data_IF_278926796643
#
_entry.id   IF_278926796643
#
_cell.length_a   1.000
_cell.length_b   1.000
_cell.length_c   1.000
_cell.angle_alpha   90.00
_cell.angle_beta   90.00
_cell.angle_gamma   90.00
#
_symmetry.space_group_name_H-M   'P 1'
#
loop_
_entity.id
_entity.type
_entity.pdbx_description
1 polymer ?
#
# COMPACT_ATOMS: atom_id res chain seq x y z
N UNK A 1 40.92 11.45 -2.81
CA UNK A 1 41.08 9.97 -2.17
C UNK A 1 41.45 8.53 -3.75
N UNK A 2 41.89 9.21 -4.79
CA UNK A 2 42.91 8.38 -5.37
C UNK A 2 43.77 8.88 -6.03
N UNK A 3 44.73 9.49 -5.14
CA UNK A 3 46.12 10.11 -5.71
C UNK A 3 47.25 8.88 -6.27
N UNK A 4 47.09 7.83 -5.34
CA UNK A 4 48.08 6.64 -5.58
C UNK A 4 47.32 5.55 -6.26
N UNK A 5 46.38 5.36 -6.84
CA UNK A 5 45.84 4.66 -7.70
C UNK A 5 46.50 4.35 -9.07
N UNK A 6 47.48 3.61 -9.43
CA UNK A 6 48.02 3.17 -10.26
C UNK A 6 47.17 2.61 -11.59
N UNK A 7 47.02 1.78 -11.15
CA UNK A 7 45.93 0.72 -11.91
C UNK A 7 45.12 1.17 -12.99
N UNK A 8 45.42 1.12 -14.44
CA UNK A 8 44.19 1.45 -15.39
C UNK A 8 43.31 0.55 -15.91
N UNK A 9 42.15 0.88 -16.48
CA UNK A 9 41.27 0.63 -17.32
C UNK A 9 41.74 -1.08 -17.98
N UNK A 10 42.57 -1.10 -18.93
CA UNK A 10 43.32 -2.11 -19.52
C UNK A 10 43.84 -3.50 -18.42
N UNK A 11 44.57 -2.73 -17.30
CA UNK A 11 44.71 -3.46 -16.27
C UNK A 11 43.43 -4.40 -15.48
N UNK A 12 42.25 -3.57 -15.40
CA UNK A 12 41.29 -4.55 -14.91
C UNK A 12 40.59 -5.30 -15.59
N UNK A 13 40.38 -5.10 -16.91
CA UNK A 13 39.83 -5.87 -18.30
C UNK A 13 40.73 -6.71 -18.29
N UNK A 14 42.25 -6.72 -18.15
CA UNK A 14 43.17 -8.44 -18.17
C UNK A 14 42.60 -9.25 -17.18
N UNK A 15 42.61 -8.33 -15.83
CA UNK A 15 42.26 -9.21 -14.96
C UNK A 15 41.04 -9.72 -14.80
N UNK A 16 39.99 -8.95 -15.31
CA UNK A 16 38.37 -9.40 -15.73
C UNK A 16 38.48 -11.00 -16.52
N UNK A 17 39.01 -10.85 -17.61
CA UNK A 17 39.11 -12.10 -18.66
C UNK A 17 39.99 -13.09 -18.56
N UNK A 18 40.95 -13.48 -17.29
CA UNK A 18 41.13 -14.42 -16.54
C UNK A 18 40.38 -14.81 -16.04
N UNK A 19 39.03 -14.22 -15.30
CA UNK A 19 37.95 -14.67 -14.25
C UNK A 19 37.01 -15.59 -15.08
N UNK A 20 36.39 -14.28 -16.18
CA UNK A 20 35.45 -14.56 -16.86
C UNK A 20 35.45 -14.67 -18.18
N UNK A 21 34.86 -16.01 -18.02
CA UNK A 21 34.73 -16.40 -19.85
C UNK A 21 33.75 -16.31 -20.80
N UNK A 22 32.71 -16.33 -21.70
CA UNK A 22 32.01 -16.29 -22.55
C UNK A 22 30.74 -16.65 -21.93
N UNK A 23 31.12 -17.99 -21.63
CA UNK A 23 29.91 -18.94 -20.84
C UNK A 23 29.73 -18.96 -19.23
N UNK A 24 30.39 -17.81 -18.72
CA UNK A 24 30.54 -17.40 -17.06
C UNK A 24 28.97 -16.75 -17.21
N UNK A 25 28.49 -16.91 -16.32
CA UNK A 25 27.44 -15.81 -15.82
C UNK A 25 27.38 -15.04 -15.04
N UNK A 26 27.56 -13.53 -15.58
CA UNK A 26 27.67 -12.39 -14.24
C UNK A 26 26.43 -12.37 -13.34
N UNK A 27 26.50 -12.11 -12.12
CA UNK A 27 25.72 -11.84 -11.45
C UNK A 27 25.76 -10.70 -10.26
N UNK A 28 24.66 -9.70 -10.56
CA UNK A 28 24.67 -8.57 -9.43
C UNK A 28 23.48 -7.56 -9.94
N UNK A 29 23.71 -6.50 -9.65
CA UNK A 29 22.94 -5.19 -9.17
C UNK A 29 23.39 -4.13 -10.76
N UNK A 30 22.07 -3.92 -11.07
CA UNK A 30 21.96 -2.99 -12.73
C UNK A 30 23.25 -3.13 -13.16
N UNK A 31 23.80 -4.12 -13.63
CA UNK A 31 25.51 -4.52 -13.86
C UNK A 31 25.68 -3.32 -15.60
N UNK A 32 24.10 -3.15 -15.93
CA UNK A 32 24.72 -2.14 -16.81
C UNK A 32 25.73 -1.09 -17.24
N UNK A 33 25.68 -0.50 -15.59
CA UNK A 33 26.67 0.54 -15.03
C UNK A 33 28.38 0.05 -15.16
N UNK A 34 28.31 -0.95 -14.23
CA UNK A 34 29.23 -1.66 -13.98
C UNK A 34 30.14 -1.99 -15.43
N UNK A 35 29.63 -3.08 -16.63
CA UNK A 35 29.79 -3.06 -17.76
C UNK A 35 30.55 -2.09 -18.81
N UNK A 36 29.30 -0.89 -18.58
CA UNK A 36 29.49 0.65 -19.20
C UNK A 36 31.16 0.67 -19.09
N UNK A 37 31.20 1.09 -17.41
CA UNK A 37 32.59 1.43 -16.98
C UNK A 37 33.17 0.61 -17.37
N UNK A 38 33.39 -0.56 -17.73
CA UNK A 38 34.73 -1.56 -17.84
C UNK A 38 34.25 -1.27 -19.34
N UNK A 39 33.82 -0.84 -19.91
CA UNK A 39 33.58 -1.39 -21.89
C UNK A 39 33.66 -2.24 -22.04
N UNK A 40 33.21 -3.55 -21.29
CA UNK A 40 33.23 -4.59 -21.37
C UNK A 40 31.68 -5.34 -22.24
N UNK A 41 30.96 -6.03 -22.67
CA UNK A 41 29.95 -6.17 -23.36
C UNK A 41 29.92 -7.96 -23.15
N UNK A 42 28.78 -8.40 -22.49
CA UNK A 42 29.04 -9.91 -21.73
C UNK A 42 27.04 -10.00 -22.27
N UNK A 43 27.15 -11.67 -22.74
CA UNK A 43 25.83 -11.77 -23.06
C UNK A 43 25.06 -12.61 -21.75
N UNK A 44 25.69 -13.34 -20.62
CA UNK A 44 25.08 -14.17 -19.79
C UNK A 44 25.16 -13.19 -18.24
N UNK A 45 24.17 -12.56 -18.42
CA UNK A 45 23.88 -11.75 -17.42
C UNK A 45 22.31 -12.16 -16.25
N UNK A 46 22.97 -12.46 -15.16
CA UNK A 46 21.68 -12.19 -14.22
C UNK A 46 22.12 -11.22 -13.58
N UNK A 47 20.68 -10.21 -13.65
CA UNK A 47 20.57 -8.60 -13.00
C UNK A 47 19.71 -8.26 -12.04
N UNK A 48 20.19 -8.72 -10.73
CA UNK A 48 18.90 -8.71 -9.82
C UNK A 48 17.83 -7.31 -9.89
N UNK A 49 18.18 -5.99 -10.26
CA UNK A 49 17.21 -5.31 -10.63
C UNK A 49 16.60 -5.08 -11.64
N UNK A 50 16.97 -6.26 -12.21
CA UNK A 50 15.59 -6.68 -13.95
C UNK A 50 15.02 -8.01 -12.84
N UNK A 51 15.62 -8.63 -12.45
CA UNK A 51 15.01 -10.26 -11.40
C UNK A 51 14.00 -9.57 -10.73
N UNK A 52 13.73 -8.30 -9.91
CA UNK A 52 13.12 -7.69 -9.01
C UNK A 52 12.15 -6.84 -9.66
N UNK A 53 11.13 -6.77 -10.32
CA UNK A 53 10.41 -5.87 -10.75
C UNK A 53 9.88 -4.87 -10.39
N UNK A 54 9.94 -3.07 -10.19
CA UNK A 54 9.44 -2.24 -9.61
C UNK A 54 8.08 -2.20 -9.63
N UNK A 55 7.69 -2.19 -8.46
CA UNK A 55 5.66 -1.53 -8.37
C UNK A 55 5.48 -0.90 -9.31
N UNK A 56 6.21 -0.13 -9.68
CA UNK A 56 5.53 1.23 -10.51
C UNK A 56 5.69 1.00 -11.82
N UNK A 57 6.24 0.06 -12.57
CA UNK A 57 6.63 -0.46 -13.40
C UNK A 57 8.01 -0.59 -14.74
N UNK A 58 7.95 -0.72 -15.75
CA UNK A 58 9.46 -1.56 -16.47
C UNK A 58 10.73 -0.60 -16.39
N UNK A 59 10.50 0.62 -16.08
CA UNK A 59 11.38 1.90 -16.19
C UNK A 59 12.44 1.83 -14.87
N UNK A 60 11.72 1.59 -13.83
CA UNK A 60 12.13 2.06 -12.07
C UNK A 60 12.95 0.52 -11.93
N UNK A 61 13.87 0.99 -11.38
CA UNK A 61 14.65 -0.09 -10.71
C UNK A 61 14.52 0.18 -8.96
N UNK A 62 14.39 -1.26 -8.49
CA UNK A 62 14.29 -0.86 -6.93
C UNK A 62 16.52 -0.97 -6.66
N UNK A 63 16.36 0.10 -5.28
CA UNK A 63 17.98 -0.47 -4.92
C UNK A 63 18.06 -1.36 -4.30
N UNK A 64 19.37 -1.93 -4.49
CA UNK A 64 19.54 -3.46 -3.64
C UNK A 64 19.57 -2.95 -2.61
N UNK A 65 19.88 -2.15 -1.86
CA UNK A 65 19.08 -1.85 -0.09
C UNK A 65 18.16 -2.15 -0.22
N UNK A 66 17.08 -1.70 -0.69
CA UNK A 66 15.55 -2.41 0.21
C UNK A 66 15.20 -3.42 -0.65
N UNK A 67 15.96 -4.27 -1.68
CA UNK A 67 15.66 -5.18 -1.98
C UNK A 67 16.31 -6.62 -0.66
N UNK A 68 17.35 -6.21 -0.48
CA UNK A 68 18.15 -6.85 0.80
C UNK A 68 17.50 -7.04 2.40
N UNK A 69 17.08 -5.50 2.02
CA UNK A 69 16.09 -5.43 3.19
C UNK A 69 14.92 -6.38 3.36
N UNK A 70 13.79 -6.16 2.25
CA UNK A 70 13.16 -6.52 1.82
C UNK A 70 13.44 -8.73 1.82
N UNK A 71 13.97 -9.17 0.89
CA UNK A 71 13.80 -10.42 0.61
C UNK A 71 15.23 -11.30 1.46
N UNK A 72 16.28 -10.68 1.86
CA UNK A 72 17.11 -11.32 2.76
C UNK A 72 17.19 -10.91 4.15
N UNK A 73 16.25 -10.02 4.65
CA UNK A 73 16.32 -8.93 6.11
C UNK A 73 17.29 -8.84 6.85
N UNK A 74 18.08 -8.42 5.82
CA UNK A 74 19.79 -7.75 5.73
C UNK A 74 19.24 -6.08 5.47
N UNK A 75 20.64 -5.57 6.49
CA UNK A 75 20.54 -4.13 6.08
C UNK A 75 21.89 -3.81 5.70
N UNK A 76 22.19 -3.04 4.23
CA UNK A 76 23.55 -3.03 3.45
C UNK A 76 23.59 -1.75 3.48
N UNK A 77 25.05 -1.18 3.34
CA UNK A 77 24.77 0.04 3.09
C UNK A 77 25.01 1.45 4.30
N UNK A 78 25.12 0.84 5.58
CA UNK A 78 24.48 1.60 6.38
C UNK A 78 25.99 2.51 7.10
N UNK A 79 26.65 2.44 6.61
CA UNK A 79 28.04 3.05 6.94
C UNK A 79 28.37 4.79 6.05
N UNK A 80 28.43 5.34 6.82
CA UNK A 80 28.66 7.11 6.19
C UNK A 80 29.71 7.23 4.94
N UNK A 81 30.54 6.01 5.05
CA UNK A 81 32.14 6.11 4.59
C UNK A 81 31.74 5.35 2.99
N UNK A 82 31.03 5.26 2.73
CA UNK A 82 30.68 4.64 1.33
C UNK A 82 30.23 3.22 1.26
N UNK A 83 30.04 2.66 0.32
CA UNK A 83 29.50 0.93 -0.14
C UNK A 83 30.68 0.19 -0.30
N UNK A 84 30.24 -0.78 0.28
CA UNK A 84 31.62 -1.88 0.03
C UNK A 84 31.44 -2.68 -0.87
N UNK A 85 31.78 -2.68 -2.12
CA UNK A 85 31.70 -3.62 -3.03
C UNK A 85 31.69 -4.73 -3.14
N UNK A 86 32.16 -6.00 -2.12
CA UNK A 86 31.99 -7.25 -1.53
C UNK A 86 30.46 -7.57 -0.85
N UNK A 87 30.18 -6.70 -0.03
CA UNK A 87 28.65 -6.29 0.44
C UNK A 87 27.78 -6.57 -0.55
N UNK A 88 27.76 -6.03 -1.63
CA UNK A 88 26.47 -5.42 -2.49
C UNK A 88 26.91 -6.92 -3.46
N UNK A 89 27.86 -7.37 -3.70
CA UNK A 89 28.64 -8.48 -4.95
C UNK A 89 27.78 -9.61 -3.91
N UNK A 90 28.03 -9.80 -2.55
CA UNK A 90 27.19 -11.02 -2.10
C UNK A 90 25.62 -11.03 -1.79
N UNK A 91 25.47 -9.41 -1.56
CA UNK A 91 23.68 -9.12 -1.48
C UNK A 91 23.12 -9.43 -2.75
N UNK A 92 23.07 -9.17 -4.10
CA UNK A 92 23.13 -9.55 -5.25
C UNK A 92 22.73 -11.06 -5.21
N UNK A 93 24.08 -11.51 -5.26
CA UNK A 93 24.20 -12.90 -5.08
C UNK A 93 23.39 -13.90 -4.55
N UNK A 94 22.94 -13.43 -3.11
CA UNK A 94 22.46 -14.02 -2.51
C UNK A 94 21.02 -14.00 -2.97
N UNK A 95 20.00 -13.05 -3.17
CA UNK A 95 18.88 -12.55 -4.23
C UNK A 95 18.62 -13.44 -5.11
N UNK A 96 19.50 -13.21 -6.25
CA UNK A 96 19.72 -14.25 -7.32
C UNK A 96 19.55 -15.62 -6.83
N UNK A 97 19.88 -16.49 -5.89
CA UNK A 97 19.90 -17.62 -5.56
C UNK A 97 19.08 -17.59 -5.08
N UNK A 98 18.52 -16.67 -3.94
CA UNK A 98 16.59 -17.08 -3.30
C UNK A 98 15.56 -16.77 -4.25
N UNK A 99 15.72 -16.04 -5.86
CA UNK A 99 14.59 -16.04 -6.82
C UNK A 99 14.93 -17.60 -7.09
N UNK A 100 16.42 -17.90 -7.48
CA UNK A 100 16.04 -19.09 -8.31
C UNK A 100 15.45 -20.52 -7.91
N UNK A 101 15.62 -20.28 -6.01
CA UNK A 101 15.28 -21.48 -4.83
C UNK A 101 13.92 -21.60 -5.08
N UNK A 102 12.72 -20.34 -5.11
CA UNK A 102 11.12 -19.86 -4.56
C UNK A 102 11.07 -20.22 -5.85
N UNK A 103 11.20 -20.21 -7.49
CA UNK A 103 10.70 -19.95 -8.66
C UNK A 103 10.78 -18.58 -9.27
N UNK A 104 10.06 -18.31 -10.38
CA UNK A 104 10.05 -17.32 -11.12
C UNK A 104 9.36 -16.19 -10.65
N UNK A 105 8.00 -16.79 -9.91
CA UNK A 105 7.00 -15.64 -9.30
C UNK A 105 7.50 -15.16 -7.92
N UNK A 106 8.73 -15.48 -7.57
CA UNK A 106 8.76 -15.26 -6.06
C UNK A 106 9.59 -13.35 -6.12
N UNK A 107 8.79 -13.02 -5.19
CA UNK A 107 9.02 -11.40 -4.91
C UNK A 107 8.33 -10.36 -6.11
N UNK A 108 7.29 -10.98 -6.99
CA UNK A 108 6.85 -10.65 -8.26
C UNK A 108 5.67 -10.14 -7.28
N UNK A 109 4.69 -8.87 -7.33
CA UNK A 109 3.45 -8.63 -6.31
C UNK A 109 2.76 -9.89 -6.60
N UNK A 110 1.70 -10.33 -6.28
CA UNK A 110 1.32 -11.20 -6.00
C UNK A 110 0.05 -11.13 -7.73
N UNK A 111 -0.19 -11.86 -8.77
CA UNK A 111 -0.64 -11.88 -9.83
C UNK A 111 -2.21 -12.18 -9.50
N UNK A 112 -2.55 -11.17 -8.37
CA UNK A 112 -4.47 -10.45 -8.28
C UNK A 112 -4.36 -10.07 -9.68
N UNK A 113 -4.52 -11.14 -10.83
CA UNK A 113 -5.53 -10.33 -11.77
C UNK A 113 -6.56 -9.80 -10.98
N UNK A 114 -6.50 -8.92 -11.44
CA UNK A 114 -7.85 -7.66 -10.20
C UNK A 114 -8.90 -8.15 -11.31
N UNK A 115 -9.62 -9.05 -10.91
CA UNK A 115 -11.13 -9.21 -11.56
C UNK A 115 -11.97 -8.52 -10.60
N UNK A 116 -12.74 -7.50 -10.88
CA UNK A 116 -13.83 -6.83 -10.27
C UNK A 116 -14.74 -8.31 -9.21
N UNK A 117 -15.20 -8.08 -8.04
CA UNK A 117 -15.74 -9.21 -7.78
C UNK A 117 -16.64 -9.28 -7.61
N UNK A 118 -17.73 -8.03 -8.44
CA UNK A 118 -19.01 -8.24 -9.27
C UNK A 118 -18.82 -8.92 -10.73
N UNK A 119 -17.89 -8.78 -11.32
CA UNK A 119 -17.64 -9.44 -12.52
C UNK A 119 -17.64 -11.41 -12.35
N UNK A 120 -16.91 -11.66 -11.47
CA UNK A 120 -16.40 -13.21 -10.99
C UNK A 120 -18.16 -13.40 -10.64
N UNK A 121 -18.57 -12.26 -9.61
CA UNK A 121 -20.35 -13.06 -9.51
C UNK A 121 -20.83 -13.22 -10.48
N UNK A 122 -20.92 -12.35 -11.61
CA UNK A 122 -21.52 -12.95 -12.84
C UNK A 122 -21.14 -13.54 -13.35
N UNK A 123 -19.71 -13.94 -13.84
CA UNK A 123 -19.26 -15.28 -14.32
C UNK A 123 -19.61 -16.34 -13.94
N UNK A 124 -20.33 -16.38 -12.47
CA UNK A 124 -20.56 -17.21 -11.60
C UNK A 124 -22.41 -17.78 -11.49
N UNK A 125 -22.84 -16.61 -12.85
CA UNK A 125 -24.19 -16.76 -12.77
C UNK A 125 -25.14 -16.55 -11.51
N UNK A 126 -24.40 -15.27 -10.39
CA UNK A 126 -25.62 -14.37 -9.09
C UNK A 126 -25.00 -13.03 -9.67
N UNK A 127 -26.31 -12.40 -9.68
CA UNK A 127 -26.49 -10.94 -9.81
C UNK A 127 -26.61 -10.29 -8.88
N UNK A 128 -25.76 -9.49 -8.94
CA UNK A 128 -25.32 -8.25 -7.85
C UNK A 128 -25.83 -6.66 -7.97
N UNK A 129 -25.81 -6.00 -7.06
CA UNK A 129 -26.27 -4.45 -7.38
C UNK A 129 -24.91 -3.94 -6.29
N UNK A 130 -24.54 -2.86 -6.89
CA UNK A 130 -23.52 -1.84 -6.70
C UNK A 130 -24.45 -0.84 -6.31
N UNK A 131 -24.20 -0.20 -4.94
CA UNK A 131 -24.89 1.25 -4.71
C UNK A 131 -23.64 2.24 -4.18
N UNK A 132 -23.73 2.92 -4.72
CA UNK A 132 -22.44 3.89 -4.03
C UNK A 132 -22.32 5.17 -5.25
N UNK A 133 -21.16 5.94 -4.60
CA UNK A 133 -20.99 7.20 -5.21
C UNK A 133 -20.70 6.71 -7.19
N UNK A 134 -21.25 7.43 -7.64
CA UNK A 134 -20.85 7.53 -9.50
C UNK A 134 -19.50 6.85 -9.79
N UNK A 135 -18.56 7.35 -9.14
CA UNK A 135 -16.99 7.26 -9.43
C UNK A 135 -16.93 5.98 -9.14
N UNK A 136 -17.82 5.67 -8.47
CA UNK A 136 -16.95 3.89 -7.27
C UNK A 136 -17.67 2.81 -8.11
N UNK A 137 -19.24 3.54 -8.77
CA UNK A 137 -19.90 2.72 -9.06
C UNK A 137 -19.52 2.32 -11.06
N UNK A 138 -18.88 3.42 -11.40
CA UNK A 138 -18.07 3.23 -12.66
C UNK A 138 -16.76 2.44 -12.79
N UNK A 139 -15.92 2.49 -11.53
CA UNK A 139 -15.00 1.33 -11.33
C UNK A 139 -15.22 0.52 -11.27
N UNK A 140 -16.25 -0.14 -10.25
CA UNK A 140 -16.21 -1.27 -10.15
C UNK A 140 -17.65 -2.45 -10.57
N UNK A 141 -18.81 -1.07 -10.63
CA UNK A 141 -19.61 -2.09 -11.89
C UNK A 141 -18.89 -2.54 -12.82
N UNK A 142 -19.78 -4.11 -12.93
CA UNK A 142 -19.21 -5.03 -13.89
C UNK A 142 -20.98 -4.81 -14.92
N UNK A 143 -21.05 -5.53 -16.35
CA UNK A 143 -22.00 -5.37 -16.94
C UNK A 143 -23.24 -6.04 -16.72
N UNK A 144 -23.10 -7.42 -16.11
CA UNK A 144 -23.90 -7.96 -15.60
C UNK A 144 -24.62 -7.59 -14.06
N UNK A 145 -23.82 -6.61 -13.60
CA UNK A 145 -24.59 -6.21 -12.57
C UNK A 145 -25.69 -5.05 -12.35
N UNK A 146 -26.48 -4.52 -11.35
CA UNK A 146 -27.11 -3.32 -11.20
C UNK A 146 -26.53 -2.56 -10.74
N UNK A 147 -26.47 -1.32 -11.12
CA UNK A 147 -25.35 0.08 -10.77
C UNK A 147 -26.07 1.12 -10.43
N UNK A 148 -26.59 1.60 -9.14
CA UNK A 148 -27.52 2.89 -8.52
C UNK A 148 -26.46 3.75 -7.99
N UNK A 149 -26.08 4.94 -9.15
CA UNK A 149 -25.54 6.09 -8.17
C UNK A 149 -26.29 6.36 -7.13
N UNK A 150 -25.47 7.21 -6.39
CA UNK A 150 -26.51 7.63 -5.29
C UNK A 150 -26.03 8.68 -4.73
N UNK A 151 -26.30 9.96 -3.92
CA UNK A 151 -25.19 11.01 -3.55
C UNK A 151 -26.10 11.16 -2.12
N UNK A 152 -26.55 10.49 -1.51
CA UNK A 152 -26.44 10.73 0.01
C UNK A 152 -26.75 9.23 1.05
N UNK A 153 -26.43 8.87 1.91
CA UNK A 153 -26.02 7.71 3.14
C UNK A 153 -28.03 7.21 3.17
N UNK A 154 -28.77 8.33 3.11
CA UNK A 154 -30.32 7.99 3.01
C UNK A 154 -30.99 7.74 1.85
N UNK A 155 -30.51 7.76 0.46
CA UNK A 155 -30.89 7.49 -0.96
C UNK A 155 -30.08 5.82 -0.87
N UNK A 156 -28.69 6.15 -0.32
CA UNK A 156 -28.20 4.80 -0.27
C UNK A 156 -28.67 3.56 0.52
N UNK A 157 -29.34 3.54 1.33
CA UNK A 157 -30.40 2.98 2.30
C UNK A 157 -31.17 2.88 1.53
N UNK A 158 -32.02 3.70 0.97
CA UNK A 158 -33.42 3.12 0.38
C UNK A 158 -33.42 2.48 -0.50
N UNK A 159 -32.53 2.68 -1.69
CA UNK A 159 -32.19 1.62 -2.60
C UNK A 159 -31.68 0.29 -2.59
N UNK A 160 -31.09 0.00 -1.11
CA UNK A 160 -30.34 -1.54 -0.61
C UNK A 160 -31.47 -2.12 -0.20
N UNK A 161 -32.36 -0.98 0.75
CA UNK A 161 -33.38 -1.99 1.29
C UNK A 161 -34.45 -2.57 -0.01
N UNK A 162 -34.72 -1.52 -1.22
CA UNK A 162 -35.61 -2.17 -2.30
C UNK A 162 -35.07 -3.83 -3.02
N UNK A 163 -33.11 -3.37 -2.97
CA UNK A 163 -32.74 -4.18 -3.73
C UNK A 163 -32.62 -5.52 -2.54
N UNK A 164 -32.74 -5.50 -1.22
CA UNK A 164 -32.63 -6.62 -0.60
C UNK A 164 -33.89 -7.48 -0.53
N UNK A 165 -35.33 -6.77 -0.73
CA UNK A 165 -36.55 -7.64 -0.90
C UNK A 165 -36.30 -7.73 -2.71
N UNK A 166 -35.80 -8.18 -3.55
CA UNK A 166 -35.28 -8.69 -4.89
C UNK A 166 -34.69 -9.99 -4.64
N UNK A 167 -35.40 -10.79 -5.07
CA UNK A 167 -35.25 -12.39 -5.12
C UNK A 167 -34.66 -12.86 -6.15
N UNK A 168 -34.24 -11.94 -7.45
CA UNK A 168 -33.16 -11.53 -8.44
C UNK A 168 -31.80 -12.05 -7.46
N UNK A 169 -31.48 -10.82 -6.58
CA UNK A 169 -30.18 -10.51 -6.75
C UNK A 169 -29.86 -10.77 -5.16
N UNK A 170 -28.49 -11.66 -5.64
CA UNK A 170 -27.78 -12.27 -4.87
C UNK A 170 -26.93 -11.81 -3.57
N UNK A 171 -26.21 -10.58 -4.17
CA UNK A 171 -25.02 -10.08 -3.51
C UNK A 171 -25.27 -7.90 -3.78
N UNK A 172 -25.44 -7.87 -2.56
CA UNK A 172 -25.49 -6.26 -2.79
C UNK A 172 -24.69 -5.14 -2.20
N UNK A 173 -24.01 -4.57 -2.56
CA UNK A 173 -23.07 -3.82 -1.88
C UNK A 173 -23.30 -1.91 -1.98
N UNK A 174 -23.06 -1.37 -0.30
CA UNK A 174 -23.52 -0.32 -0.41
C UNK A 174 -22.56 0.25 0.52
N UNK A 175 -22.60 1.54 0.75
CA UNK A 175 -21.48 2.23 1.89
C UNK A 175 -22.34 3.58 2.42
N UNK A 176 -22.09 3.69 3.93
CA UNK A 176 -22.44 5.16 4.23
C UNK A 176 -21.10 6.36 4.22
N UNK A 177 -21.54 6.86 3.81
CA UNK A 177 -19.74 8.34 3.73
C UNK A 177 -19.87 8.23 4.75
N UNK A 178 -20.91 9.10 5.36
CA UNK A 178 -20.88 9.98 6.40
C UNK A 178 -19.97 10.43 7.29
N UNK A 179 -19.23 9.10 8.12
CA UNK A 179 -18.32 8.99 8.52
C UNK A 179 -17.15 9.57 7.95
N UNK A 180 -16.82 9.15 6.93
CA UNK A 180 -15.83 9.28 5.97
C UNK A 180 -15.67 10.43 5.75
N UNK A 181 -16.49 11.81 5.12
CA UNK A 181 -16.60 13.03 5.29
C UNK A 181 -15.96 13.57 6.39
N UNK A 182 -16.88 12.97 7.45
CA UNK A 182 -16.29 14.01 8.80
C UNK A 182 -14.69 13.67 8.71
N UNK A 183 -14.30 13.00 8.97
CA UNK A 183 -12.64 12.60 9.12
C UNK A 183 -12.06 13.74 7.82
N UNK A 184 -12.82 13.45 6.95
CA UNK A 184 -11.70 14.52 5.43
C UNK A 184 -11.90 15.92 5.83
N UNK A 185 -12.88 16.17 6.46
CA UNK A 185 -13.35 17.89 7.01
C UNK A 185 -12.50 18.28 7.97
N UNK A 186 -12.24 17.66 8.92
CA UNK A 186 -11.50 17.82 10.17
C UNK A 186 -10.03 17.56 9.98
N UNK A 187 -9.43 17.02 8.69
CA UNK A 187 -8.09 17.23 7.70
C UNK A 187 -7.62 18.57 6.92
N UNK A 188 -8.72 19.12 6.44
CA UNK A 188 -8.95 20.27 5.88
C UNK A 188 -8.75 21.65 6.80
N UNK A 189 -8.68 21.54 8.45
CA UNK A 189 -8.41 22.37 9.09
C UNK A 189 -7.05 22.10 9.44
N UNK A 190 -6.29 23.49 8.94
CA UNK A 190 -4.42 23.01 8.92
C UNK A 190 -4.00 23.16 10.68
N UNK A 191 -4.91 23.79 12.18
CA UNK A 191 -5.03 24.06 12.99
C UNK A 191 -5.00 22.87 13.60
N UNK A 192 -6.08 22.25 13.43
CA UNK A 192 -6.17 20.49 14.04
C UNK A 192 -5.53 19.74 13.78
N UNK A 193 -5.26 19.38 12.29
CA UNK A 193 -4.08 18.95 11.76
C UNK A 193 -2.70 18.59 12.38
N UNK A 194 -2.18 19.99 12.32
CA UNK A 194 -0.99 19.99 13.18
C UNK A 194 -0.80 20.27 14.36
N UNK A 195 -2.48 20.24 14.83
CA UNK A 195 -1.94 19.53 16.48
C UNK A 195 -1.97 18.42 16.66
N UNK A 196 -2.84 17.37 16.04
CA UNK A 196 -2.67 15.90 16.08
C UNK A 196 -1.14 15.35 14.95
N UNK A 197 -0.77 16.04 14.44
CA UNK A 197 0.54 15.59 14.25
C UNK A 197 1.71 15.77 14.97
N UNK A 198 1.62 16.76 15.72
CA UNK A 198 2.71 17.28 17.02
C UNK A 198 2.49 16.22 18.24
N UNK A 199 0.91 15.85 18.15
CA UNK A 199 0.89 14.76 19.75
C UNK A 199 1.64 13.45 19.19
N UNK A 200 1.35 12.91 17.78
CA UNK A 200 1.82 11.79 17.05
C UNK A 200 3.31 12.00 16.97
N UNK A 201 3.89 12.53 16.70
CA UNK A 201 5.33 12.67 16.92
C UNK A 201 5.96 12.98 18.38
N UNK A 202 5.21 13.29 19.26
CA UNK A 202 5.73 13.32 20.58
C UNK A 202 5.58 12.09 21.15
N UNK A 203 4.61 11.16 20.72
CA UNK A 203 4.77 10.12 21.13
C UNK A 203 5.94 8.72 20.92
N UNK A 204 6.13 9.68 18.78
CA UNK A 204 6.42 8.88 18.18
C UNK A 204 8.80 8.49 18.94
N UNK A 205 8.48 9.59 19.58
CA UNK A 205 10.16 10.54 19.87
C UNK A 205 9.87 10.07 21.53
N UNK A 206 9.04 9.98 22.15
CA UNK A 206 9.42 10.09 23.88
C UNK A 206 9.35 8.42 23.94
N UNK A 207 10.96 7.73 23.38
CA UNK A 207 10.78 6.77 24.71
C UNK A 207 11.05 6.86 25.88
N UNK A 208 9.45 6.34 26.81
CA UNK A 208 9.47 6.10 27.59
C UNK A 208 8.55 5.04 28.03
N UNK A 209 9.34 3.95 28.63
CA UNK A 209 7.98 2.70 29.49
C UNK A 209 7.26 3.40 30.01
N UNK A 210 5.82 3.36 29.60
CA UNK A 210 5.22 3.88 30.08
C UNK A 210 4.21 2.31 30.38
N UNK A 211 3.66 1.64 31.37
CA UNK A 211 2.59 1.04 31.66
C UNK A 211 1.16 1.36 31.98
N UNK A 212 0.51 2.22 31.14
CA UNK A 212 -0.85 2.44 30.66
C UNK A 212 -0.82 2.90 29.50
N UNK A 213 -1.14 2.09 28.60
CA UNK A 213 -2.20 2.15 27.65
C UNK A 213 -3.48 2.81 27.66
N UNK A 214 -3.59 3.78 28.20
CA UNK A 214 -5.07 4.62 28.42
C UNK A 214 -5.20 4.52 26.59
N UNK A 215 -6.25 3.80 26.20
CA UNK A 215 -6.50 3.91 24.87
C UNK A 215 -6.84 5.89 25.25
N UNK A 216 -6.39 6.02 23.47
CA UNK A 216 -6.43 7.63 22.50
C UNK A 216 -7.80 8.31 23.08
N UNK A 217 -8.01 8.80 23.89
CA UNK A 217 -9.49 9.46 24.32
C UNK A 217 -8.96 10.49 23.66
N UNK A 218 -9.39 10.70 22.68
CA UNK A 218 -10.37 11.50 21.21
C UNK A 218 -11.84 11.92 22.13
N UNK A 219 -11.63 12.91 22.92
CA UNK A 219 -12.78 13.21 23.31
C UNK A 219 -14.13 13.38 22.11
N UNK A 220 -14.93 12.30 22.25
CA UNK A 220 -16.01 12.16 21.28
C UNK A 220 -16.88 13.53 21.12
N UNK A 221 -16.73 14.47 20.09
CA UNK A 221 -17.33 15.51 19.87
C UNK A 221 -18.78 15.38 19.68
N UNK A 222 -19.66 16.27 20.23
CA UNK A 222 -21.34 16.21 20.06
C UNK A 222 -21.37 15.83 18.13
N UNK A 223 -20.69 16.39 17.35
CA UNK A 223 -20.97 16.05 16.44
C UNK A 223 -20.40 14.42 15.53
N UNK A 224 -19.16 14.00 16.31
CA UNK A 224 -19.23 12.55 16.05
C UNK A 224 -20.29 11.47 16.42
N UNK A 225 -20.63 12.18 17.87
CA UNK A 225 -21.68 10.93 18.37
C UNK A 225 -23.12 11.20 17.59
N UNK A 226 -23.08 12.54 16.83
CA UNK A 226 -24.76 12.57 16.22
C UNK A 226 -24.19 11.56 14.63
N UNK A 227 -22.82 11.73 13.84
CA UNK A 227 -22.63 11.04 12.87
C UNK A 227 -22.91 9.45 13.34
N UNK A 228 -22.31 9.12 14.21
CA UNK A 228 -22.49 7.36 14.51
C UNK A 228 -23.64 7.08 14.70
N UNK A 229 -24.33 8.20 15.86
CA UNK A 229 -25.78 7.61 16.03
C UNK A 229 -26.78 7.72 14.23
N UNK A 230 -26.56 8.62 13.55
CA UNK A 230 -27.44 8.36 12.09
C UNK A 230 -26.63 6.99 11.68
N UNK A 231 -25.65 6.67 11.84
CA UNK A 231 -25.26 5.70 11.59
C UNK A 231 -25.44 4.29 11.74
N UNK A 232 -25.46 4.22 13.07
CA UNK A 232 -26.54 2.82 13.85
C UNK A 232 -27.52 3.03 13.38
N UNK A 233 -28.44 3.76 13.07
CA UNK A 233 -29.77 4.27 12.82
C UNK A 233 -30.18 3.80 11.18
N UNK A 234 -29.18 3.75 10.30
CA UNK A 234 -29.10 3.65 8.96
C UNK A 234 -28.70 1.60 9.06
N UNK A 235 -27.53 1.52 9.89
CA UNK A 235 -27.03 0.10 9.74
C UNK A 235 -28.64 -0.80 10.25
N UNK A 236 -29.07 -0.28 11.61
CA UNK A 236 -30.28 -0.98 11.92
C UNK A 236 -31.58 -1.48 11.07
N UNK A 237 -31.79 -0.02 10.19
CA UNK A 237 -33.17 0.13 9.20
C UNK A 237 -32.90 -0.84 8.29
N UNK A 238 -31.16 -0.75 7.71
CA UNK A 238 -30.77 -2.19 6.65
C UNK A 238 -31.22 -3.36 6.73
N UNK A 239 -30.59 -4.02 8.31
CA UNK A 239 -31.01 -5.27 8.82
C UNK A 239 -32.28 -5.69 8.68
N UNK A 240 -32.67 -4.85 9.32
CA UNK A 240 -34.19 -5.18 9.85
C UNK A 240 -35.24 -5.16 8.27
N UNK A 241 -34.59 -5.05 7.28
CA UNK A 241 -35.09 -4.78 5.67
C UNK A 241 -34.48 -6.59 5.27
N UNK A 242 -33.84 -6.84 5.59
CA UNK A 242 -33.00 -7.84 4.93
C UNK A 242 -33.46 -8.82 4.92
N UNK A 243 -33.83 -10.40 4.21
CA UNK A 243 -34.77 -11.12 4.33
C UNK A 243 -34.06 -12.28 5.52
N UNK A 244 -34.46 -13.40 6.02
CA UNK A 244 -33.82 -14.36 6.89
C UNK A 244 -33.34 -15.17 6.48
N UNK A 245 -31.89 -15.69 6.85
CA UNK A 245 -30.44 -16.22 5.98
C UNK A 245 -29.80 -15.52 5.24
N UNK A 246 -29.94 -13.91 5.32
CA UNK A 246 -29.24 -12.88 4.66
C UNK A 246 -27.67 -12.90 5.71
N UNK A 247 -26.60 -13.08 5.08
CA UNK A 247 -25.34 -12.92 5.61
C UNK A 247 -24.96 -11.16 5.53
N UNK A 248 -24.85 -10.68 6.35
CA UNK A 248 -24.32 -9.59 6.55
C UNK A 248 -23.04 -8.91 6.54
N UNK A 249 -22.58 -8.61 5.99
CA UNK A 249 -20.57 -8.07 6.58
C UNK A 249 -20.50 -6.54 6.10
N UNK A 250 -20.64 -5.87 7.53
CA UNK A 250 -20.11 -4.50 7.67
C UNK A 250 -18.39 -4.70 7.77
N UNK A 251 -17.65 -4.17 7.10
CA UNK A 251 -15.99 -3.41 6.88
C UNK A 251 -16.04 -2.11 7.62
N UNK A 252 -15.06 -1.90 7.95
CA UNK A 252 -15.20 -0.22 8.30
C UNK A 252 -14.48 0.91 7.38
N UNK A 253 -13.96 -0.36 6.83
CA UNK A 253 -12.55 -0.06 6.12
C UNK A 253 -11.61 0.24 6.66
N UNK A 254 -10.74 1.19 6.06
CA UNK A 254 -8.89 1.21 6.69
C UNK A 254 -9.08 2.36 7.78
N UNK A 255 -8.38 2.30 8.32
CA UNK A 255 -8.41 3.51 9.72
C UNK A 255 -8.20 5.02 8.91
N UNK A 256 -8.21 5.82 9.60
CA UNK A 256 -8.41 6.67 9.26
C UNK A 256 -7.13 7.93 8.24
N UNK A 257 -7.74 7.02 6.62
CA UNK A 257 -7.14 7.97 5.43
C UNK A 257 -7.05 9.03 5.10
N UNK A 258 -7.78 9.79 5.63
CA UNK A 258 -7.83 11.08 5.44
C UNK A 258 -6.61 12.16 5.89
N UNK A 259 -6.04 11.49 7.23
CA UNK A 259 -4.31 12.20 7.32
C UNK A 259 -3.49 11.52 6.58
N UNK A 260 -3.31 10.56 6.33
CA UNK A 260 -2.27 9.40 5.07
C UNK A 260 -2.59 10.18 3.94
N UNK A 261 -4.16 10.13 3.36
CA UNK A 261 -4.27 11.03 1.93
C UNK A 261 -3.19 12.74 2.48
N UNK A 262 -3.81 13.62 3.13
CA UNK A 262 -3.33 14.69 3.29
C UNK A 262 -1.49 14.43 3.42
N UNK A 263 -1.11 13.83 4.07
CA UNK A 263 0.43 13.75 4.67
C UNK A 263 0.92 13.36 3.26
N UNK A 264 0.46 12.65 2.40
CA UNK A 264 1.30 12.50 1.61
C UNK A 264 0.89 13.56 0.02
N UNK A 265 0.22 13.84 -0.24
CA UNK A 265 -0.31 15.39 -0.54
C UNK A 265 1.00 16.46 -0.10
N UNK A 266 0.76 16.66 1.12
CA UNK A 266 1.75 17.49 1.63
C UNK A 266 3.38 17.35 1.23
N UNK A 267 3.71 15.85 1.13
CA UNK A 267 5.03 15.44 0.40
C UNK A 267 5.38 15.76 -1.04
N UNK A 268 4.39 15.87 -1.77
CA UNK A 268 3.79 16.20 -3.42
C UNK A 268 4.27 17.47 -3.23
N UNK A 269 3.41 18.24 -2.78
CA UNK A 269 3.44 19.51 -3.06
C UNK A 269 4.63 19.92 -2.22
N UNK A 270 5.67 20.87 -2.72
CA UNK A 270 6.65 21.24 -1.60
C UNK A 270 6.56 22.28 -1.13
N UNK A 271 5.24 22.72 -0.60
CA UNK A 271 4.86 24.02 0.28
C UNK A 271 5.89 23.95 1.46
N UNK A 272 5.84 25.45 2.27
CA UNK A 272 6.72 25.63 3.64
C UNK A 272 5.77 24.62 4.84
N UNK A 273 5.89 23.48 4.71
CA UNK A 273 5.37 22.91 6.40
C UNK A 273 6.09 23.93 7.37
N UNK A 274 5.77 23.78 8.01
CA UNK A 274 6.57 24.08 10.05
C UNK A 274 7.28 23.00 10.60
N UNK A 275 6.94 21.47 9.87
CA UNK A 275 7.58 20.48 9.94
C UNK A 275 8.32 19.53 9.50
N UNK A 276 9.70 19.18 9.73
CA UNK A 276 10.73 18.57 8.89
C UNK A 276 9.78 17.39 8.43
N UNK A 277 10.38 17.18 6.72
CA UNK A 277 10.09 16.01 5.63
C UNK A 277 10.46 14.94 6.77
N UNK A 278 11.95 14.67 6.85
CA UNK A 278 11.56 13.80 8.07
C UNK A 278 10.51 12.99 8.80
N UNK A 279 10.11 14.09 9.70
CA UNK A 279 9.48 13.58 10.57
C UNK A 279 7.56 13.47 10.13
N UNK A 280 7.21 13.74 8.88
CA UNK A 280 6.30 13.87 8.05
C UNK A 280 6.66 12.48 7.61
N UNK A 281 7.74 11.66 7.56
CA UNK A 281 7.44 10.09 6.62
C UNK A 281 7.46 9.13 8.13
N UNK A 282 8.17 9.70 9.04
CA UNK A 282 7.98 8.67 10.33
C UNK A 282 6.65 8.28 10.85
N UNK A 283 5.66 9.48 10.71
CA UNK A 283 4.51 9.62 11.09
C UNK A 283 3.39 8.91 10.03
N UNK A 284 3.48 9.23 9.18
CA UNK A 284 2.95 8.66 7.65
C UNK A 284 3.43 7.31 7.98
N UNK A 285 4.56 6.27 8.28
CA UNK A 285 4.68 4.95 8.22
C UNK A 285 3.88 4.55 9.25
N UNK A 286 3.79 5.42 10.50
CA UNK A 286 2.90 4.71 11.49
C UNK A 286 1.41 4.36 11.23
N UNK A 287 0.97 5.64 10.43
CA UNK A 287 -0.60 6.16 10.10
C UNK A 287 -1.13 5.18 8.99
N UNK A 288 0.30 5.07 8.20
CA UNK A 288 -0.35 4.11 6.98
C UNK A 288 -0.41 2.68 7.84
N UNK A 289 0.50 2.35 8.19
CA UNK A 289 0.70 0.81 9.26
C UNK A 289 -0.83 0.58 10.06
N UNK A 290 -1.22 1.30 10.76
CA UNK A 290 -2.70 1.91 11.15
C UNK A 290 -3.86 1.91 10.33
N UNK A 291 -3.87 2.28 9.36
CA UNK A 291 -4.72 2.46 7.78
C UNK A 291 -4.62 1.48 7.48
N UNK A 292 -3.96 0.33 6.97
CA UNK A 292 -4.02 -1.06 6.81
C UNK A 292 -4.77 -2.29 6.92
N UNK A 293 -5.19 -1.98 8.67
CA UNK A 293 -5.87 -2.91 9.32
C UNK A 293 -7.18 -2.06 9.07
N UNK A 294 -7.84 -3.35 8.59
CA UNK A 294 -10.02 -3.19 8.74
C UNK A 294 -10.39 -3.95 9.29
N UNK A 295 -11.48 -3.56 10.24
CA UNK A 295 -12.10 -4.39 10.71
C UNK A 295 -13.38 -5.01 9.78
N UNK A 296 -13.75 -5.88 9.57
CA UNK A 296 -14.97 -6.50 9.50
C UNK A 296 -15.73 -7.95 9.98
N UNK A 297 -17.07 -7.28 10.12
CA UNK A 297 -18.03 -7.80 11.15
C UNK A 297 -19.05 -8.52 10.15
N UNK A 298 -19.50 -9.81 10.56
CA UNK A 298 -20.19 -10.24 9.97
C UNK A 298 -21.09 -11.13 11.12
N UNK A 299 -22.69 -11.23 10.77
CA UNK A 299 -23.76 -11.14 11.01
C UNK A 299 -24.87 -12.01 10.08
N UNK A 300 -25.43 -13.09 10.55
CA UNK A 300 -26.66 -13.66 9.99
C UNK A 300 -27.78 -13.22 10.37
N UNK A 301 -28.54 -12.80 9.72
CA UNK A 301 -30.16 -12.73 9.76
C UNK A 301 -30.66 -13.68 10.14
N UNK A 302 -31.37 -14.14 11.34
CA UNK A 302 -32.44 -15.24 11.74
C UNK A 302 -33.61 -14.70 11.27
#
# INVERSE_FOLDING_TARGET
MLNEVTTTLKDVQDDFLKLVNQETILVGHSLENDLLALKISHKLVIDTAVLYKHPRGGSYKTALRILAKKFLSREIQQSGAGHDSIEDARAALELALLKIKNGPDFGSPPSFTRKKLLSTLGECGKTSSMIDDISIVKRYSSETSNAFPVCSDDEALLKAKKEAKNERTHFIWTQFSELNSFYEKQVEDAENLNGKLAEMLSLLTCEKKSVNKKGIHCGMTTELKDVITRLNRRIRGLYAALPTNTMLIICTGHGDTAIVRKLRKMLGDQSETKMSRESILKVLEELQAQAEVALCFLGLKN
#
